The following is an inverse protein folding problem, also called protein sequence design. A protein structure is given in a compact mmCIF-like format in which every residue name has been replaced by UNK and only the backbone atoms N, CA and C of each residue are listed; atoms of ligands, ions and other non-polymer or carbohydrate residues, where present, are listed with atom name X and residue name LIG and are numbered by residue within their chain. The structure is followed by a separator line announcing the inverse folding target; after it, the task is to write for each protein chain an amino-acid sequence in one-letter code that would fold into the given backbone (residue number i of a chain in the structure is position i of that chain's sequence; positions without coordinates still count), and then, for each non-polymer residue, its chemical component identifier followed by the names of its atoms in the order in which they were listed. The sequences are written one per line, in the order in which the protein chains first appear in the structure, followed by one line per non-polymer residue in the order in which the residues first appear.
data_IF_104542073441
#
_entry.id   IF_104542073441
#
_cell.length_a   1.000
_cell.length_b   1.000
_cell.length_c   1.000
_cell.angle_alpha   90.00
_cell.angle_beta   90.00
_cell.angle_gamma   90.00
#
_symmetry.space_group_name_H-M   'P 1'
#
loop_
_entity.id
_entity.type
_entity.pdbx_description
1 polymer ?
#
# COMPACT_ATOMS: atom_id res chain seq x y z
N UNK A 1 -7.69 -11.47 -5.69
CA UNK A 1 -6.59 -11.96 -6.35
C UNK A 1 -5.78 -11.46 -7.32
N UNK A 2 -4.81 -10.29 -7.22
CA UNK A 2 -4.17 -9.37 -7.77
C UNK A 2 -3.92 -10.02 -9.46
N UNK A 3 -4.60 -9.39 -10.87
CA UNK A 3 -4.10 -9.69 -11.88
C UNK A 3 -2.70 -10.33 -12.70
N UNK A 4 -1.92 -9.58 -11.37
CA UNK A 4 -0.44 -10.08 -11.90
C UNK A 4 0.23 -10.03 -10.37
N UNK A 5 0.55 -11.68 -10.31
CA UNK A 5 1.72 -12.14 -9.00
C UNK A 5 3.12 -11.66 -9.32
N UNK A 6 3.76 -11.43 -10.45
CA UNK A 6 5.10 -11.09 -10.59
C UNK A 6 4.88 -9.37 -9.66
N UNK A 7 3.77 -8.55 -10.46
CA UNK A 7 3.90 -7.12 -9.78
C UNK A 7 3.59 -6.80 -8.42
N UNK A 8 2.83 -7.56 -8.36
CA UNK A 8 2.69 -7.86 -6.50
C UNK A 8 4.05 -8.28 -5.87
N UNK A 9 4.71 -9.14 -6.37
CA UNK A 9 6.01 -9.62 -5.54
C UNK A 9 7.26 -8.20 -6.03
N UNK A 10 6.98 -7.43 -7.49
CA UNK A 10 7.91 -6.33 -7.36
C UNK A 10 7.31 -5.24 -6.70
N UNK A 11 6.05 -4.88 -6.28
CA UNK A 11 5.87 -3.79 -5.38
C UNK A 11 6.26 -4.22 -4.07
N UNK A 12 5.67 -5.34 -3.26
CA UNK A 12 6.50 -5.95 -2.04
C UNK A 12 7.95 -5.60 -1.79
N UNK A 13 8.70 -5.97 -2.55
CA UNK A 13 10.20 -5.99 -2.76
C UNK A 13 10.68 -4.50 -2.96
N UNK A 14 10.13 -3.54 -3.69
CA UNK A 14 10.13 -2.01 -3.61
C UNK A 14 9.44 -1.59 -1.99
N UNK A 15 8.63 -1.84 -1.60
CA UNK A 15 8.43 -1.09 -0.27
C UNK A 15 9.64 -1.59 0.77
N UNK A 16 9.83 -2.53 0.41
CA UNK A 16 10.70 -3.48 2.19
C UNK A 16 12.13 -3.14 1.67
N UNK A 17 12.49 -2.81 0.51
CA UNK A 17 13.98 -1.92 -0.10
C UNK A 17 13.70 -0.64 0.72
N UNK A 18 12.44 0.11 1.11
CA UNK A 18 11.92 1.39 1.87
C UNK A 18 12.25 1.25 3.01
N UNK A 19 11.99 -0.03 3.71
CA UNK A 19 11.30 -0.44 4.67
C UNK A 19 11.17 0.42 6.12
N UNK A 20 12.25 1.38 6.27
CA UNK A 20 12.73 2.10 7.22
C UNK A 20 12.02 3.41 7.20
N UNK A 21 11.44 3.85 5.79
CA UNK A 21 10.57 5.23 5.43
C UNK A 21 9.28 4.51 5.07
N UNK A 22 8.99 3.32 5.16
CA UNK A 22 7.48 2.68 4.66
C UNK A 22 6.40 2.23 5.51
N UNK A 23 8.02 1.65 6.17
CA UNK A 23 7.72 0.07 7.26
C UNK A 23 7.57 -1.24 6.80
N UNK A 24 7.85 -2.22 7.54
CA UNK A 24 8.04 -3.73 6.60
C UNK A 24 6.77 -4.08 6.27
N UNK A 25 6.31 -4.75 4.99
CA UNK A 25 5.20 -5.24 4.85
C UNK A 25 5.16 -7.10 4.59
N UNK A 26 4.24 -7.90 5.28
CA UNK A 26 4.09 -9.02 4.32
C UNK A 26 3.18 -9.06 3.24
N UNK A 27 3.45 -10.09 2.40
CA UNK A 27 2.19 -10.08 1.13
C UNK A 27 0.96 -9.96 1.29
N UNK A 28 0.35 -10.09 2.15
CA UNK A 28 -1.09 -10.28 2.70
C UNK A 28 -1.29 -8.81 3.13
N UNK A 29 -0.07 -8.56 3.62
CA UNK A 29 -0.82 -6.96 4.29
C UNK A 29 -0.98 -6.01 2.81
N UNK A 30 0.43 -6.55 2.03
CA UNK A 30 0.35 -5.16 1.00
C UNK A 30 -0.91 -6.31 0.25
N UNK A 31 -1.75 -6.66 -0.03
CA UNK A 31 -2.72 -7.05 -1.00
C UNK A 31 -4.45 -6.35 -0.11
N UNK A 32 -4.38 -6.51 1.16
CA UNK A 32 -5.25 -6.11 1.67
C UNK A 32 -4.90 -4.43 1.84
N UNK A 33 -3.93 -3.26 1.70
CA UNK A 33 -3.62 -2.06 1.61
C UNK A 33 -3.91 -1.87 0.17
N UNK A 34 -3.84 -2.77 -0.93
CA UNK A 34 -4.47 -2.64 -1.87
C UNK A 34 -5.70 -2.39 -2.35
N UNK A 35 -6.45 -3.68 -1.49
CA UNK A 35 -8.00 -3.63 -1.49
C UNK A 35 -8.76 -2.48 -0.81
N UNK A 36 -7.96 -2.00 0.11
CA UNK A 36 -8.85 -0.49 1.03
C UNK A 36 -8.39 0.64 0.13
N UNK A 37 -7.41 0.83 -1.19
CA UNK A 37 -6.43 1.88 -1.50
C UNK A 37 -8.15 2.48 -2.95
N UNK A 38 -8.65 3.60 -2.37
CA UNK A 38 -9.34 4.26 -3.50
C UNK A 38 -8.75 4.74 -5.03
N UNK A 39 -7.19 5.11 -4.58
CA UNK A 39 -6.60 4.79 -5.51
C UNK A 39 -4.85 4.46 -5.65
N UNK A 40 -4.60 3.39 -6.51
CA UNK A 40 -3.72 2.77 -6.79
C UNK A 40 -3.08 3.38 -8.36
N UNK A 41 -1.82 3.49 -7.82
CA UNK A 41 -1.25 3.96 -9.06
C UNK A 41 0.30 3.94 -9.14
N UNK A 42 1.26 3.70 -10.47
CA UNK A 42 2.35 3.26 -10.23
C UNK A 42 3.00 4.28 -11.91
N UNK A 43 4.59 4.41 -11.96
CA UNK A 43 5.05 5.48 -12.66
C UNK A 43 6.32 4.47 -13.58
N UNK A 44 6.49 4.37 -14.59
CA UNK A 44 7.25 3.75 -15.35
C UNK A 44 6.60 1.54 -15.28
N UNK A 45 7.93 1.00 -15.17
CA UNK A 45 7.80 -0.52 -15.14
C UNK A 45 7.64 -0.59 -13.61
N UNK A 46 8.29 0.32 -12.46
CA UNK A 46 7.28 0.17 -10.66
C UNK A 46 8.67 1.20 -10.10
N UNK A 47 8.98 2.30 -11.09
CA UNK A 47 10.23 3.37 -10.46
C UNK A 47 9.65 3.61 -9.10
N UNK A 48 8.20 3.77 -8.80
CA UNK A 48 7.67 4.18 -7.70
C UNK A 48 6.14 3.79 -7.46
N UNK A 49 5.40 4.03 -6.72
CA UNK A 49 4.10 3.76 -6.37
C UNK A 49 3.17 4.80 -5.41
N UNK A 50 1.82 4.86 -5.74
CA UNK A 50 1.27 5.51 -4.65
C UNK A 50 -0.29 4.69 -4.09
N UNK A 51 -0.43 4.61 -2.89
CA UNK A 51 -1.83 4.49 -2.41
C UNK A 51 -2.38 5.26 -2.19
N UNK A 52 -3.61 5.75 -2.05
CA UNK A 52 -4.26 6.72 -1.54
C UNK A 52 -5.97 6.06 -0.96
N UNK A 53 -5.89 6.52 0.26
CA UNK A 53 -6.94 5.60 0.69
C UNK A 53 -8.31 6.62 1.13
N UNK A 54 -9.61 6.31 0.98
CA UNK A 54 -10.55 7.43 1.11
C UNK A 54 -10.65 7.50 2.62
N UNK A 55 -11.78 8.69 3.23
CA UNK A 55 -11.76 9.00 4.42
C UNK A 55 -12.30 7.86 5.06
N UNK A 56 -12.74 6.86 4.70
CA UNK A 56 -13.59 5.78 5.23
C UNK A 56 -13.19 4.40 5.19
N UNK A 57 -11.85 4.36 4.73
CA UNK A 57 -11.29 2.76 4.40
C UNK A 57 -10.87 2.39 5.60
N UNK A 58 -10.58 1.06 5.92
CA UNK A 58 -10.37 -0.03 7.22
C UNK A 58 -8.57 0.34 7.06
N UNK A 59 -7.91 1.40 6.40
CA UNK A 59 -6.14 1.41 7.31
C UNK A 59 -6.69 1.40 8.65
N UNK A 60 -5.75 0.49 9.29
CA UNK A 60 -5.76 0.91 10.38
C UNK A 60 -4.40 1.47 11.47
N UNK A 61 -3.60 2.00 10.98
CA UNK A 61 -2.38 3.10 11.17
C UNK A 61 -3.60 3.92 12.54
N UNK A 62 -2.53 4.03 13.26
CA UNK A 62 -2.81 5.15 14.46
C UNK A 62 -3.06 6.37 14.10
N UNK A 63 -2.07 6.98 13.10
CA UNK A 63 -2.17 8.20 12.62
C UNK A 63 -3.26 8.44 12.19
N UNK A 64 -3.68 7.40 10.91
CA UNK A 64 -5.02 8.24 10.15
C UNK A 64 -6.06 7.56 11.21
N UNK A 65 -6.21 6.71 12.18
CA UNK A 65 -7.50 6.35 13.09
C UNK A 65 -7.49 8.26 13.62
N UNK A 66 -6.81 8.24 14.08
CA UNK A 66 -6.84 9.96 14.90
C UNK A 66 -7.16 10.61 14.18
N UNK A 67 -6.81 11.07 12.61
CA UNK A 67 -7.02 11.55 11.35
C UNK A 67 -8.63 12.21 11.53
N UNK A 68 -8.96 10.63 10.95
CA UNK A 68 -10.29 10.12 11.08
C UNK A 68 -11.42 11.02 11.69
N UNK A 69 -10.94 10.38 13.09
CA UNK A 69 -11.93 11.12 14.17
C UNK A 69 -11.91 12.14 14.79
N UNK A 70 -11.66 13.25 13.81
CA UNK A 70 -11.51 14.88 13.70
C UNK A 70 -12.40 15.11 12.69
#
# INVERSE_FOLDING_TARGET
MLRDEALGKALLALNNAHAQELSWLEAERLEYLIGEAFLARRIGRLDAFLLAFDQDARYDSPNFIWFRAR
#
